data_IF_509916890899
#
_entry.id   IF_509916890899
#
_cell.length_a   1.000
_cell.length_b   1.000
_cell.length_c   1.000
_cell.angle_alpha   90.00
_cell.angle_beta   90.00
_cell.angle_gamma   90.00
#
_symmetry.space_group_name_H-M   'P 1'
#
loop_
_entity.id
_entity.type
_entity.pdbx_description
1 polymer ?
#
# COMPACT_ATOMS: atom_id res chain seq x y z
N UNK A 1 20.77 -65.33 60.03
CA UNK A 1 20.25 -65.87 58.69
C UNK A 1 19.89 -63.83 58.44
N UNK A 2 20.33 -62.97 57.23
CA UNK A 2 20.30 -62.02 56.47
C UNK A 2 19.88 -61.26 55.77
N UNK A 3 18.27 -61.60 56.16
CA UNK A 3 17.04 -61.27 54.43
C UNK A 3 17.84 -59.82 53.90
N UNK A 4 17.94 -59.95 52.68
CA UNK A 4 18.60 -58.88 51.42
C UNK A 4 17.28 -58.51 51.06
N UNK A 5 16.51 -57.60 51.36
CA UNK A 5 14.93 -57.28 50.41
C UNK A 5 16.09 -56.29 48.72
N UNK A 6 15.26 -56.64 47.81
CA UNK A 6 16.01 -56.14 46.49
C UNK A 6 15.10 -55.28 46.30
N UNK A 7 14.76 -54.20 46.21
CA UNK A 7 13.74 -53.13 45.58
C UNK A 7 14.34 -52.64 44.30
N UNK A 8 13.03 -53.33 43.36
CA UNK A 8 13.14 -53.08 42.19
C UNK A 8 12.52 -51.46 41.88
N UNK A 9 13.39 -50.96 41.54
CA UNK A 9 12.79 -49.61 41.24
C UNK A 9 12.41 -49.77 39.51
N UNK A 10 11.25 -49.65 39.12
CA UNK A 10 10.41 -49.69 38.11
C UNK A 10 9.89 -48.36 37.24
N UNK A 11 11.11 -47.70 36.25
CA UNK A 11 11.27 -46.40 35.79
C UNK A 11 9.91 -46.10 34.69
N UNK A 12 8.77 -45.74 35.18
CA UNK A 12 7.76 -45.80 33.91
C UNK A 12 8.38 -44.82 33.24
N UNK A 13 8.67 -44.79 31.77
CA UNK A 13 8.88 -44.03 31.12
C UNK A 13 7.15 -43.12 30.69
N UNK A 14 6.63 -42.24 30.85
CA UNK A 14 5.49 -41.32 30.09
C UNK A 14 5.55 -41.27 28.82
N UNK A 15 5.45 -41.71 27.62
CA UNK A 15 5.97 -40.77 26.28
C UNK A 15 4.59 -40.11 26.19
N UNK A 16 4.62 -39.08 27.02
CA UNK A 16 3.58 -38.23 26.20
C UNK A 16 3.54 -38.00 24.85
N UNK A 17 2.53 -39.02 23.97
CA UNK A 17 2.32 -37.97 22.94
C UNK A 17 1.57 -36.74 22.94
N UNK A 18 2.69 -35.60 22.66
CA UNK A 18 2.16 -34.49 21.97
C UNK A 18 1.66 -34.37 20.56
N UNK A 19 0.40 -34.62 20.77
CA UNK A 19 -0.38 -34.23 19.28
C UNK A 19 -0.20 -32.93 19.16
N UNK A 20 1.27 -32.79 18.25
CA UNK A 20 1.21 -30.90 17.73
C UNK A 20 0.10 -31.21 16.37
N UNK A 21 -0.43 -29.97 17.06
CA UNK A 21 -1.25 -29.31 16.03
C UNK A 21 -0.74 -29.33 14.69
N UNK A 22 -0.89 -29.51 13.82
CA UNK A 22 -0.34 -28.70 12.48
C UNK A 22 -0.54 -27.51 12.47
N UNK A 23 0.02 -26.56 13.11
CA UNK A 23 -0.29 -24.80 12.64
C UNK A 23 -0.07 -24.69 11.28
N UNK A 24 -1.00 -23.55 10.71
CA UNK A 24 -1.15 -23.26 9.15
C UNK A 24 0.18 -22.48 9.28
N UNK A 25 0.37 -21.52 10.62
CA UNK A 25 1.53 -20.42 10.41
C UNK A 25 2.16 -20.90 11.45
N UNK A 26 3.42 -20.47 11.63
CA UNK A 26 4.30 -20.40 12.42
C UNK A 26 4.78 -18.76 12.40
N UNK A 27 5.00 -17.99 13.57
CA UNK A 27 5.61 -16.58 14.07
C UNK A 27 7.41 -17.36 13.57
N UNK A 28 7.92 -16.69 13.02
CA UNK A 28 9.67 -16.70 12.91
C UNK A 28 10.24 -15.23 14.23
N UNK A 29 10.93 -15.89 14.25
CA UNK A 29 11.91 -14.73 15.00
C UNK A 29 12.49 -14.06 13.88
N UNK A 30 12.81 -12.46 14.45
CA UNK A 30 13.77 -11.38 14.12
C UNK A 30 15.19 -12.07 13.97
N UNK A 31 15.67 -12.85 14.74
CA UNK A 31 16.72 -13.15 14.74
C UNK A 31 17.01 -14.20 13.95
N UNK A 32 16.07 -14.95 13.79
CA UNK A 32 16.07 -16.41 11.87
C UNK A 32 15.81 -15.35 10.96
N UNK A 33 15.13 -14.51 11.08
CA UNK A 33 14.61 -13.82 10.05
C UNK A 33 15.30 -12.78 9.09
N UNK A 34 16.56 -11.75 10.18
CA UNK A 34 17.05 -11.03 9.82
C UNK A 34 16.27 -9.34 9.86
N UNK A 35 15.21 -9.54 9.55
CA UNK A 35 13.98 -8.90 10.16
C UNK A 35 13.37 -8.13 11.31
N UNK A 36 14.26 -6.51 11.21
CA UNK A 36 13.92 -6.25 13.10
C UNK A 36 12.85 -4.68 12.63
N UNK A 37 12.63 -4.54 11.46
CA UNK A 37 11.51 -3.30 11.29
C UNK A 37 10.62 -3.27 12.28
N UNK A 38 10.02 -2.12 12.94
CA UNK A 38 8.82 -1.31 13.61
C UNK A 38 8.39 -0.48 12.92
N UNK A 39 7.53 -0.26 12.37
CA UNK A 39 6.97 0.80 12.51
C UNK A 39 6.46 1.61 13.98
N UNK A 40 7.16 2.25 14.42
CA UNK A 40 6.94 2.73 16.02
C UNK A 40 5.98 4.11 15.83
N UNK A 41 5.16 4.18 16.44
CA UNK A 41 4.62 6.17 16.88
C UNK A 41 4.78 6.48 18.33
N UNK A 42 5.50 7.23 17.90
CA UNK A 42 6.28 8.26 19.35
C UNK A 42 4.69 9.48 19.60
N UNK A 43 4.03 9.12 20.16
CA UNK A 43 2.92 10.02 20.84
C UNK A 43 3.52 11.97 21.06
N UNK A 44 3.40 12.49 20.39
CA UNK A 44 3.80 14.42 20.77
C UNK A 44 2.60 14.87 20.95
N UNK A 45 2.47 15.71 22.05
CA UNK A 45 1.01 16.49 22.32
C UNK A 45 1.19 17.55 21.16
N UNK A 46 1.51 17.68 19.90
CA UNK A 46 1.04 18.64 18.93
C UNK A 46 0.87 17.75 17.89
N UNK A 47 1.06 15.82 17.85
CA UNK A 47 1.56 15.25 16.70
C UNK A 47 0.64 13.81 17.12
N UNK A 48 -0.24 13.66 17.37
CA UNK A 48 -1.23 12.42 17.91
C UNK A 48 -2.41 12.46 16.87
N UNK A 49 -3.49 11.27 17.29
CA UNK A 49 -4.59 11.06 17.08
C UNK A 49 -5.77 12.27 16.85
N UNK A 50 -5.64 13.00 17.73
CA UNK A 50 -6.36 14.02 18.04
C UNK A 50 -5.97 15.44 17.07
N UNK A 51 -4.78 15.41 16.35
CA UNK A 51 -4.38 16.17 15.74
C UNK A 51 -4.15 15.99 14.11
N UNK A 52 -3.99 14.59 14.17
CA UNK A 52 -3.78 14.33 12.82
C UNK A 52 -4.21 12.73 12.45
N UNK A 53 -5.08 12.75 12.26
CA UNK A 53 -6.69 11.61 11.97
C UNK A 53 -6.16 10.44 11.83
N UNK A 54 -5.40 10.07 10.44
CA UNK A 54 -4.61 9.26 9.56
C UNK A 54 -3.22 8.25 11.09
N UNK A 55 -3.54 9.07 12.27
CA UNK A 55 -1.70 8.74 12.89
C UNK A 55 -1.83 6.93 13.16
N UNK A 56 -2.83 6.20 12.95
CA UNK A 56 -2.86 4.77 13.34
C UNK A 56 -3.19 4.21 11.85
N UNK A 57 -2.92 4.85 10.61
CA UNK A 57 -3.67 3.83 9.69
C UNK A 57 -2.44 3.29 9.26
N UNK A 58 -1.34 3.27 9.77
CA UNK A 58 0.47 2.52 9.57
C UNK A 58 0.89 2.69 8.11
N UNK A 59 1.77 1.63 8.10
CA UNK A 59 2.20 1.96 6.96
C UNK A 59 2.10 0.30 5.73
N UNK A 60 3.00 0.69 4.39
CA UNK A 60 2.42 -0.53 2.87
C UNK A 60 3.56 -1.35 3.56
N UNK A 61 3.69 -2.41 2.82
CA UNK A 61 4.14 -3.63 2.74
C UNK A 61 4.52 -3.92 1.31
N UNK A 62 5.53 -3.54 0.46
CA UNK A 62 5.51 -4.30 -1.08
C UNK A 62 7.01 -5.69 -0.77
N UNK A 63 6.04 -6.77 -1.89
CA UNK A 63 6.56 -7.64 -1.84
C UNK A 63 6.97 -7.47 -4.09
N UNK A 64 8.26 -7.76 -3.98
CA UNK A 64 8.89 -8.03 -5.37
C UNK A 64 9.73 -8.64 -4.82
N UNK A 65 10.36 -9.04 -6.45
CA UNK A 65 11.93 -9.24 -6.81
C UNK A 65 12.53 -8.27 -7.39
N UNK A 66 13.57 -7.80 -7.01
CA UNK A 66 13.95 -6.59 -7.17
C UNK A 66 15.48 -6.86 -8.00
N UNK A 67 15.91 -7.82 -7.93
CA UNK A 67 17.02 -8.03 -8.26
C UNK A 67 16.98 -9.82 -9.44
N UNK A 68 15.75 -9.80 -9.94
CA UNK A 68 15.88 -10.93 -10.58
C UNK A 68 16.25 -12.14 -10.28
N UNK A 69 16.31 -12.60 -8.99
CA UNK A 69 16.90 -14.31 -8.66
C UNK A 69 15.75 -14.91 -8.18
N UNK A 70 14.68 -14.62 -8.56
CA UNK A 70 13.73 -15.10 -7.96
C UNK A 70 13.17 -15.39 -6.63
N UNK A 71 13.35 -14.88 -5.83
CA UNK A 71 13.52 -14.66 -4.30
C UNK A 71 12.48 -13.37 -4.23
N UNK A 72 11.87 -13.30 -3.49
CA UNK A 72 10.73 -12.26 -3.11
C UNK A 72 11.31 -11.33 -2.27
N UNK A 73 11.82 -9.74 -2.52
CA UNK A 73 11.94 -8.77 -1.10
C UNK A 73 11.13 -8.23 -0.97
N UNK A 74 11.57 -7.61 0.26
CA UNK A 74 10.40 -7.05 1.22
C UNK A 74 10.72 -5.73 1.13
N UNK A 75 9.83 -4.53 0.96
CA UNK A 75 9.87 -3.15 1.71
C UNK A 75 8.57 -2.66 2.13
N UNK A 76 9.31 -2.22 3.39
CA UNK A 76 8.11 -1.13 4.37
C UNK A 76 8.30 -0.25 4.64
N UNK A 77 7.24 0.78 4.50
CA UNK A 77 6.83 2.05 4.28
C UNK A 77 7.00 2.39 6.50
N UNK A 78 7.28 3.37 6.89
CA UNK A 78 7.46 3.70 7.69
C UNK A 78 6.77 5.25 8.19
N UNK A 79 5.55 5.28 9.17
CA UNK A 79 5.15 6.65 9.12
C UNK A 79 6.19 8.22 9.63
N UNK A 80 7.05 7.39 10.77
CA UNK A 80 8.04 8.24 12.23
C UNK A 80 9.30 8.19 11.51
N UNK A 81 9.91 6.82 11.23
CA UNK A 81 11.07 6.37 10.94
C UNK A 81 11.16 6.16 9.42
N UNK A 82 12.36 6.16 9.24
CA UNK A 82 12.80 5.65 7.51
C UNK A 82 12.66 3.80 7.16
N UNK A 83 11.52 4.33 6.11
CA UNK A 83 11.40 3.03 5.03
C UNK A 83 12.58 1.81 4.92
N UNK A 84 11.74 0.45 5.21
CA UNK A 84 13.00 -0.34 4.99
C UNK A 84 12.90 -1.40 4.13
N UNK A 85 14.13 -1.86 3.03
CA UNK A 85 14.27 -2.40 2.06
C UNK A 85 15.20 -3.89 2.58
N UNK A 86 14.67 -5.20 2.77
CA UNK A 86 15.17 -6.14 2.63
C UNK A 86 15.30 -7.46 1.62
N UNK A 87 16.79 -7.40 1.38
CA UNK A 87 16.66 -8.50 0.59
C UNK A 87 16.60 -10.13 1.10
N UNK A 88 16.13 -10.67 0.13
CA UNK A 88 15.81 -12.28 0.10
C UNK A 88 16.93 -12.97 -0.08
N UNK A 89 17.60 -13.71 1.36
CA UNK A 89 18.69 -14.55 1.16
C UNK A 89 18.23 -15.75 0.80
N UNK A 90 17.18 -16.38 0.46
CA UNK A 90 16.26 -17.55 1.14
C UNK A 90 16.32 -18.05 2.75
N UNK A 91 15.73 -19.22 2.54
CA UNK A 91 15.12 -20.28 3.63
C UNK A 91 14.72 -18.92 4.51
N UNK A 92 13.83 -17.97 4.01
CA UNK A 92 13.59 -16.82 5.05
C UNK A 92 14.65 -16.11 5.76
N UNK A 93 15.22 -15.88 5.42
CA UNK A 93 16.49 -14.90 5.66
C UNK A 93 16.97 -13.98 4.58
N UNK A 94 16.75 -12.84 5.75
CA UNK A 94 16.75 -11.42 4.71
C UNK A 94 17.91 -10.43 5.14
N UNK A 95 18.70 -9.96 4.50
CA UNK A 95 19.15 -9.03 4.51
C UNK A 95 18.98 -7.06 4.32
N UNK A 96 18.90 -6.40 5.47
CA UNK A 96 18.34 -5.18 5.23
C UNK A 96 19.94 -4.50 4.62
N UNK A 97 19.21 -3.75 3.48
CA UNK A 97 20.07 -3.53 2.11
C UNK A 97 19.44 -2.07 2.15
N UNK A 98 18.47 -1.49 2.67
CA UNK A 98 17.97 0.10 2.92
C UNK A 98 19.47 1.04 2.49
N UNK A 99 19.90 1.33 3.22
CA UNK A 99 20.93 2.50 3.38
C UNK A 99 21.88 2.74 2.13
N UNK A 100 22.15 1.26 1.51
CA UNK A 100 23.08 0.89 0.34
C UNK A 100 22.55 0.96 -0.71
N UNK A 101 20.85 0.75 -0.97
CA UNK A 101 20.24 1.06 -2.25
C UNK A 101 19.88 2.54 -1.99
N UNK A 102 19.89 3.10 -0.83
CA UNK A 102 19.86 4.78 -1.09
C UNK A 102 17.91 4.85 -0.97
N UNK A 103 17.26 3.66 -0.24
CA UNK A 103 15.30 3.86 -0.71
C UNK A 103 14.92 3.87 0.89
N UNK A 104 15.62 4.51 1.67
CA UNK A 104 14.96 5.09 3.20
C UNK A 104 13.97 5.87 3.12
N UNK A 105 13.76 6.57 2.26
CA UNK A 105 12.40 7.77 2.03
C UNK A 105 13.05 8.88 2.95
N UNK A 106 13.10 10.09 2.13
CA UNK A 106 13.47 11.75 3.10
C UNK A 106 11.90 12.11 2.93
N UNK A 107 10.77 11.90 2.64
CA UNK A 107 9.98 12.49 3.07
C UNK A 107 9.03 11.62 4.44
N UNK A 108 8.16 12.74 4.86
CA UNK A 108 7.31 12.17 6.07
C UNK A 108 6.31 11.65 5.90
N UNK A 109 5.70 10.41 6.71
CA UNK A 109 4.41 9.79 6.71
C UNK A 109 4.46 8.94 5.72
N UNK A 110 5.09 7.99 5.51
CA UNK A 110 4.97 7.33 4.17
C UNK A 110 4.12 6.03 4.43
N UNK A 111 3.09 5.83 3.61
CA UNK A 111 2.10 5.14 3.52
C UNK A 111 2.16 4.14 2.96
N UNK A 112 1.14 3.61 1.99
CA UNK A 112 1.28 2.94 0.71
C UNK A 112 2.85 2.90 -0.13
N UNK A 113 2.63 1.37 -0.71
CA UNK A 113 4.10 1.38 -1.34
C UNK A 113 3.87 0.39 -2.67
N UNK A 114 4.14 0.75 -3.67
CA UNK A 114 3.67 -0.21 -5.44
C UNK A 114 5.28 -0.54 -5.40
N UNK A 115 5.31 -1.31 -6.74
CA UNK A 115 6.47 -2.41 -6.96
C UNK A 115 6.13 -2.83 -8.33
N UNK A 116 6.56 -1.72 -9.54
CA UNK A 116 6.16 -2.05 -10.85
C UNK A 116 7.44 -1.57 -11.25
N UNK A 117 7.66 -1.85 -12.83
CA UNK A 117 8.78 -2.02 -14.05
C UNK A 117 7.84 -0.57 -14.46
N UNK A 118 8.32 0.37 -14.12
CA UNK A 118 7.84 1.91 -14.59
C UNK A 118 8.33 2.03 -15.48
N UNK A 119 9.88 2.18 -15.50
CA UNK A 119 10.82 2.55 -17.01
C UNK A 119 10.67 1.41 -18.33
N UNK A 120 10.28 0.60 -18.13
CA UNK A 120 9.87 -1.28 -18.81
C UNK A 120 11.62 -1.39 -18.77
N UNK A 121 12.51 -1.41 -18.10
CA UNK A 121 13.60 -2.22 -18.05
C UNK A 121 14.29 -2.99 -17.89
N UNK A 122 12.60 -3.86 -17.17
CA UNK A 122 12.96 -5.56 -16.43
C UNK A 122 13.17 -5.53 -15.04
N UNK A 123 13.04 -4.40 -14.75
CA UNK A 123 13.69 -4.36 -13.00
C UNK A 123 12.50 -3.52 -12.25
N UNK A 124 11.75 -4.34 -10.86
CA UNK A 124 10.60 -3.42 -10.06
C UNK A 124 11.70 -1.86 -9.70
N UNK A 125 11.03 -0.80 -9.54
CA UNK A 125 11.13 0.24 -9.49
C UNK A 125 10.42 0.67 -7.86
N UNK A 126 10.39 1.42 -7.47
CA UNK A 126 9.60 1.55 -6.42
C UNK A 126 9.41 2.75 -5.80
N UNK A 127 7.64 2.79 -5.81
CA UNK A 127 7.25 4.13 -5.54
C UNK A 127 6.23 4.03 -3.69
N UNK A 128 6.55 5.34 -3.80
CA UNK A 128 6.24 5.17 -1.85
C UNK A 128 5.01 6.86 -2.39
N UNK A 129 3.59 6.42 -2.01
CA UNK A 129 3.24 7.28 -1.20
C UNK A 129 3.61 8.08 0.22
N UNK A 130 3.30 9.21 0.24
CA UNK A 130 3.55 9.64 1.77
C UNK A 130 2.43 10.88 1.82
N UNK A 131 2.20 11.19 3.04
CA UNK A 131 0.96 11.88 3.48
C UNK A 131 1.75 12.98 4.12
N UNK A 132 3.05 13.58 4.42
CA UNK A 132 3.22 14.28 4.92
C UNK A 132 3.46 14.67 6.48
N UNK A 133 3.81 15.94 7.06
CA UNK A 133 4.15 15.99 8.48
C UNK A 133 2.64 16.57 8.99
N UNK A 134 3.04 17.04 10.40
CA UNK A 134 1.77 18.08 11.24
C UNK A 134 1.26 19.17 10.80
N UNK A 135 2.19 19.34 9.87
CA UNK A 135 1.57 20.87 9.07
C UNK A 135 1.36 20.76 7.63
N UNK A 136 1.18 19.49 6.95
CA UNK A 136 1.22 19.12 5.92
C UNK A 136 1.81 19.18 4.55
N UNK A 137 3.13 19.70 5.20
CA UNK A 137 4.49 19.79 4.08
C UNK A 137 4.96 18.64 4.20
N UNK A 138 6.04 18.30 3.53
CA UNK A 138 7.50 17.57 3.14
C UNK A 138 6.37 15.81 2.66
N UNK A 139 5.78 16.35 1.87
CA UNK A 139 4.57 15.19 1.70
C UNK A 139 5.06 14.50 -0.01
N UNK A 140 5.56 14.76 -1.04
CA UNK A 140 5.88 14.63 -2.04
C UNK A 140 6.17 13.36 -1.76
N UNK A 141 5.39 12.70 -2.66
CA UNK A 141 5.47 10.71 -3.38
C UNK A 141 7.15 11.08 -3.73
N UNK A 142 7.53 9.57 -3.67
CA UNK A 142 8.46 9.78 -3.97
C UNK A 142 8.71 8.32 -4.80
N UNK A 143 9.48 7.98 -6.21
CA UNK A 143 9.80 7.38 -7.06
C UNK A 143 11.76 6.89 -7.39
N UNK A 144 12.06 5.45 -6.60
CA UNK A 144 12.91 5.35 -6.46
C UNK A 144 13.04 4.20 -7.63
N UNK A 145 13.95 4.43 -8.88
CA UNK A 145 14.00 3.80 -10.23
C UNK A 145 15.02 2.70 -9.96
N UNK A 146 15.09 1.50 -10.06
CA UNK A 146 16.10 0.19 -9.94
C UNK A 146 17.39 0.83 -11.19
N UNK A 147 18.94 0.65 -10.72
CA UNK A 147 19.05 0.95 -11.68
C UNK A 147 20.38 -0.33 -11.85
N UNK A 148 19.47 -1.40 -11.31
CA UNK A 148 19.97 -3.06 -12.13
C UNK A 148 21.31 -3.56 -10.79
N UNK A 149 21.21 -2.61 -10.24
CA UNK A 149 22.67 -3.31 -9.44
C UNK A 149 22.69 -3.18 -8.02
N UNK A 150 21.29 -3.47 -7.41
CA UNK A 150 20.85 -3.22 -6.31
C UNK A 150 20.63 -1.28 -5.72
N UNK A 151 20.84 -0.40 -6.28
CA UNK A 151 20.93 0.67 -5.82
C UNK A 151 19.84 0.99 -6.50
N UNK A 152 19.65 2.32 -5.84
CA UNK A 152 18.44 3.30 -6.47
C UNK A 152 18.35 4.81 -6.78
N UNK A 153 17.69 5.20 -7.64
CA UNK A 153 18.07 6.84 -7.86
C UNK A 153 16.49 7.37 -7.42
N UNK A 154 15.84 8.38 -6.96
CA UNK A 154 14.82 8.56 -6.74
C UNK A 154 14.68 9.69 -7.44
N UNK A 155 13.57 9.62 -8.56
CA UNK A 155 13.37 10.39 -9.59
C UNK A 155 11.93 10.80 -9.54
N UNK A 156 11.11 11.06 -8.91
CA UNK A 156 9.76 11.17 -9.16
C UNK A 156 9.37 12.61 -9.50
N UNK A 157 10.35 13.88 -9.41
CA UNK A 157 9.90 14.67 -9.74
C UNK A 157 10.44 14.71 -11.65
N UNK A 158 11.34 14.17 -11.92
CA UNK A 158 12.05 13.88 -13.58
C UNK A 158 10.43 13.03 -14.31
N UNK A 159 9.93 12.09 -13.31
CA UNK A 159 8.87 11.48 -14.50
C UNK A 159 7.31 11.88 -13.98
N UNK A 160 7.38 13.16 -12.93
CA UNK A 160 6.05 13.87 -13.06
C UNK A 160 5.32 13.52 -11.98
N UNK A 161 5.60 12.43 -10.62
CA UNK A 161 4.98 11.51 -9.73
C UNK A 161 4.94 12.13 -8.53
N UNK A 162 6.05 13.44 -8.19
CA UNK A 162 5.99 14.20 -7.04
C UNK A 162 4.97 14.81 -6.72
N UNK A 163 3.85 14.09 -6.61
CA UNK A 163 2.42 14.51 -6.06
C UNK A 163 2.34 15.16 -4.71
N UNK A 164 1.77 15.86 -4.11
CA UNK A 164 2.14 16.83 -2.90
C UNK A 164 0.89 16.46 -2.01
N UNK A 165 -0.37 15.65 -2.30
CA UNK A 165 -1.52 14.99 -1.98
C UNK A 165 -1.12 14.67 -0.47
N UNK A 166 -2.59 14.09 0.02
CA UNK A 166 -2.36 13.00 1.41
C UNK A 166 -2.49 11.49 0.81
N UNK A 167 -1.39 11.13 0.11
CA UNK A 167 -1.38 10.31 -0.92
C UNK A 167 -1.33 8.56 0.28
N UNK A 168 -2.39 7.77 -0.11
CA UNK A 168 -2.03 6.50 0.58
C UNK A 168 -1.85 5.52 0.14
N UNK A 169 -1.98 5.31 -1.32
CA UNK A 169 -1.98 4.35 -2.17
C UNK A 169 -1.56 4.69 -4.04
N UNK A 170 -0.70 3.99 -4.37
CA UNK A 170 -0.88 3.75 -5.98
C UNK A 170 -1.06 2.54 -7.10
N UNK A 171 -1.84 2.37 -7.74
CA UNK A 171 -2.14 1.20 -8.73
C UNK A 171 -0.90 2.33 -10.09
N UNK A 172 -0.39 1.09 -10.18
CA UNK A 172 0.25 0.96 -11.86
C UNK A 172 -0.60 -0.39 -12.51
N UNK A 173 -1.17 1.02 -14.13
CA UNK A 173 -1.52 -0.31 -14.69
C UNK A 173 -1.47 0.32 -16.23
N UNK A 174 -1.44 -0.49 -17.33
CA UNK A 174 -1.81 -0.11 -18.57
C UNK A 174 -3.75 0.44 -18.85
N UNK A 175 -4.16 1.51 -18.79
CA UNK A 175 -5.20 1.77 -18.86
C UNK A 175 -5.80 1.72 -20.51
N UNK A 176 -4.79 2.27 -21.32
CA UNK A 176 -5.07 2.72 -22.39
C UNK A 176 -4.66 1.84 -23.10
N UNK A 177 -4.20 0.75 -23.19
CA UNK A 177 -3.35 -0.37 -23.84
C UNK A 177 -1.95 0.42 -24.66
N UNK A 178 -1.53 1.38 -24.60
CA UNK A 178 -0.46 1.90 -25.19
C UNK A 178 0.73 0.84 -24.99
N UNK A 179 0.96 0.14 -24.01
CA UNK A 179 1.65 -0.78 -23.82
C UNK A 179 2.83 -0.58 -22.57
N UNK A 180 2.85 0.92 -22.04
CA UNK A 180 3.46 1.21 -20.95
C UNK A 180 2.64 1.46 -19.52
N UNK A 181 3.47 1.58 -18.27
CA UNK A 181 2.25 1.78 -17.17
C UNK A 181 2.23 3.29 -16.52
N UNK A 182 1.14 3.46 -16.01
CA UNK A 182 -0.24 4.68 -15.92
C UNK A 182 -0.02 4.62 -14.52
N UNK A 183 -0.43 5.33 -13.88
CA UNK A 183 -0.53 5.41 -12.30
C UNK A 183 -1.89 6.11 -11.97
N UNK A 184 -2.84 5.24 -11.00
CA UNK A 184 -4.06 5.99 -10.26
C UNK A 184 -3.22 5.93 -9.19
N UNK A 185 -3.29 7.23 -8.33
CA UNK A 185 -2.95 7.73 -7.37
C UNK A 185 -4.00 8.22 -6.57
N UNK A 186 -4.29 7.22 -5.47
CA UNK A 186 -5.06 7.49 -4.50
C UNK A 186 -4.89 8.56 -3.03
N UNK A 187 -5.68 9.56 -3.03
CA UNK A 187 -5.94 10.21 -2.18
C UNK A 187 -6.26 10.68 -0.71
N UNK A 188 -6.22 10.63 0.51
CA UNK A 188 -7.35 10.94 1.59
C UNK A 188 -7.54 12.36 2.11
N UNK A 189 -9.04 12.35 2.70
CA UNK A 189 -9.01 13.85 2.66
C UNK A 189 -8.46 14.21 3.73
N UNK A 190 -8.05 15.40 4.44
CA UNK A 190 -7.21 16.32 5.11
C UNK A 190 -8.45 16.86 6.20
N UNK A 191 -9.63 17.12 5.34
CA UNK A 191 -10.72 17.89 6.23
C UNK A 191 -11.50 16.76 7.30
N UNK A 192 -11.46 17.26 8.43
CA UNK A 192 -12.63 15.89 8.91
C UNK A 192 -14.21 15.91 8.68
N UNK A 193 -14.98 14.72 8.36
CA UNK A 193 -16.15 14.51 7.93
C UNK A 193 -17.49 15.46 8.58
N UNK A 194 -17.29 16.09 9.62
CA UNK A 194 -18.20 16.84 10.03
C UNK A 194 -19.16 18.07 8.93
N UNK A 195 -18.02 18.54 8.44
CA UNK A 195 -18.34 20.04 7.88
C UNK A 195 -18.49 19.76 5.88
N UNK A 196 -18.63 18.19 5.45
CA UNK A 196 -18.36 18.07 4.34
C UNK A 196 -20.34 18.07 4.12
N UNK A 197 -20.93 17.03 4.97
CA UNK A 197 -22.12 16.97 4.31
C UNK A 197 -23.51 18.05 4.53
N UNK A 198 -22.88 19.34 4.74
CA UNK A 198 -24.08 19.98 4.53
C UNK A 198 -24.52 21.31 3.29
N UNK A 199 -23.74 20.56 2.40
CA UNK A 199 -23.70 21.23 1.18
C UNK A 199 -24.25 20.02 0.30
N UNK A 200 -26.03 21.06 0.02
CA UNK A 200 -26.45 20.18 -1.11
C UNK A 200 -26.31 20.02 -2.23
N UNK A 201 -25.05 19.85 -2.50
CA UNK A 201 -24.79 19.95 -4.15
C UNK A 201 -23.75 18.36 -3.98
N UNK A 202 -23.75 17.66 -5.17
CA UNK A 202 -22.95 16.49 -5.29
C UNK A 202 -21.42 17.15 -5.78
N UNK A 203 -20.47 17.00 -4.48
CA UNK A 203 -19.16 17.15 -4.33
C UNK A 203 -18.33 16.22 -5.32
N UNK A 204 -18.62 15.30 -6.05
CA UNK A 204 -17.67 14.30 -6.10
C UNK A 204 -16.66 14.62 -7.62
N UNK A 205 -17.75 15.59 -8.29
CA UNK A 205 -16.89 16.23 -9.17
C UNK A 205 -16.22 17.05 -9.09
N UNK A 206 -16.00 18.32 -7.71
CA UNK A 206 -15.49 19.08 -7.58
C UNK A 206 -13.98 19.13 -6.63
N UNK A 207 -12.81 19.31 -7.96
CA UNK A 207 -11.72 18.82 -7.53
C UNK A 207 -11.12 19.33 -6.57
N UNK A 208 -9.86 18.69 -5.80
CA UNK A 208 -9.82 19.62 -4.56
C UNK A 208 -8.31 18.82 -5.10
N UNK A 209 -6.88 19.81 -4.82
CA UNK A 209 -5.78 19.79 -5.14
C UNK A 209 -4.84 18.81 -4.53
N UNK A 210 -5.43 18.63 -3.37
CA UNK A 210 -4.26 17.44 -2.22
C UNK A 210 -5.13 16.47 -1.63
N UNK A 211 -6.60 16.12 -1.89
CA UNK A 211 -7.30 15.53 -1.17
C UNK A 211 -8.17 14.55 -2.35
N UNK A 212 -8.01 14.99 -3.85
CA UNK A 212 -8.83 14.46 -4.64
C UNK A 212 -7.59 13.16 -5.35
N UNK A 213 -8.12 12.04 -5.72
CA UNK A 213 -7.33 10.66 -6.66
C UNK A 213 -7.45 11.37 -7.84
N UNK A 214 -6.02 10.70 -8.29
CA UNK A 214 -5.36 11.58 -9.41
C UNK A 214 -5.84 10.18 -10.44
N UNK A 215 -5.26 10.22 -11.93
CA UNK A 215 -5.04 9.63 -12.73
C UNK A 215 -4.33 9.98 -13.99
N UNK A 216 -2.99 9.33 -13.76
CA UNK A 216 -1.34 10.04 -14.44
C UNK A 216 -1.49 9.33 -16.07
N UNK A 217 -1.42 9.92 -16.75
CA UNK A 217 -1.22 9.07 -18.11
C UNK A 217 0.39 9.12 -18.35
N UNK A 218 1.08 8.04 -18.37
CA UNK A 218 2.43 7.78 -19.08
C UNK A 218 2.28 8.03 -20.39
N UNK A 219 3.44 9.48 -21.27
CA UNK A 219 3.50 9.71 -21.96
C UNK A 219 5.15 9.74 -22.41
N UNK A 220 5.53 8.96 -22.89
CA UNK A 220 7.26 8.59 -22.86
C UNK A 220 7.88 8.56 -21.72
N UNK A 221 7.23 8.16 -20.73
CA UNK A 221 8.59 8.44 -19.17
C UNK A 221 7.97 9.52 -18.87
N UNK A 222 7.32 10.62 -18.73
CA UNK A 222 6.59 11.51 -18.51
C UNK A 222 5.05 11.46 -18.22
N UNK A 223 4.60 11.15 -16.21
CA UNK A 223 3.20 11.23 -16.37
C UNK A 223 2.71 12.58 -16.38
N UNK A 224 1.25 12.64 -17.11
CA UNK A 224 0.54 13.68 -16.93
C UNK A 224 -0.76 13.75 -16.58
N UNK A 225 -1.22 14.71 -15.34
CA UNK A 225 -2.38 13.90 -14.85
C UNK A 225 -3.24 14.33 -15.98
N UNK A 226 -4.28 13.65 -15.98
CA UNK A 226 -5.47 13.49 -16.98
C UNK A 226 -6.35 13.10 -16.06
N UNK A 227 -6.83 13.43 -14.80
CA UNK A 227 -7.61 13.16 -13.86
C UNK A 227 -9.16 13.22 -14.14
N UNK A 228 -9.17 14.66 -15.00
CA UNK A 228 -11.04 16.02 -14.86
C UNK A 228 -10.67 15.40 -16.33
N UNK A 229 -10.16 15.20 -17.27
CA UNK A 229 -10.88 14.59 -18.61
C UNK A 229 -11.05 12.98 -18.61
N UNK A 230 -10.35 12.09 -18.11
CA UNK A 230 -10.64 10.76 -18.00
C UNK A 230 -11.66 10.53 -16.82
N UNK A 231 -12.15 11.60 -16.27
CA UNK A 231 -13.88 11.35 -15.64
C UNK A 231 -13.52 10.74 -14.24
N UNK A 232 -12.13 11.11 -13.94
CA UNK A 232 -11.96 10.74 -12.03
C UNK A 232 -12.29 11.72 -11.39
N UNK A 233 -13.11 11.19 -9.68
CA UNK A 233 -13.15 12.10 -9.30
C UNK A 233 -12.21 12.15 -8.03
N UNK A 234 -12.28 13.56 -8.02
CA UNK A 234 -11.31 14.24 -7.16
C UNK A 234 -11.34 14.86 -6.57
N UNK A 235 -12.63 14.95 -5.62
CA UNK A 235 -13.51 15.75 -4.34
C UNK A 235 -12.39 15.71 -3.10
N UNK A 236 -12.67 16.55 -2.29
CA UNK A 236 -12.13 16.34 -0.86
C UNK A 236 -13.00 15.27 0.34
N UNK A 237 -14.39 15.04 -0.20
CA UNK A 237 -14.84 14.28 0.23
C UNK A 237 -14.13 12.58 0.34
N UNK A 238 -13.50 12.38 -0.96
CA UNK A 238 -13.20 10.79 -0.67
C UNK A 238 -12.09 10.81 0.70
N UNK A 239 -12.18 8.99 1.10
CA UNK A 239 -11.29 8.87 1.62
C UNK A 239 -10.65 7.50 1.48
N UNK A 240 -9.89 7.71 0.71
CA UNK A 240 -9.35 6.42 -0.21
C UNK A 240 -8.40 6.03 1.03
N UNK A 241 -8.75 3.86 0.80
CA UNK A 241 -8.38 3.58 1.25
C UNK A 241 -7.41 2.33 1.20
N UNK A 242 -8.02 1.99 -0.10
CA UNK A 242 -7.67 1.27 -1.08
C UNK A 242 -7.88 0.97 -2.72
N UNK A 243 -7.10 0.47 -3.61
CA UNK A 243 -7.65 0.65 -4.63
C UNK A 243 -7.13 -0.78 -5.52
N UNK A 244 -7.73 -1.30 -6.17
CA UNK A 244 -7.93 -2.36 -7.10
C UNK A 244 -7.78 -2.51 -8.81
N UNK A 245 -7.22 -2.32 -9.54
CA UNK A 245 -7.11 -3.07 -10.94
C UNK A 245 -7.83 -4.67 -11.51
N UNK A 246 -8.79 -4.10 -12.03
CA UNK A 246 -9.28 -5.48 -12.73
C UNK A 246 -10.47 -5.34 -13.74
N UNK A 247 -10.79 -6.22 -15.00
CA UNK A 247 -11.85 -6.73 -15.70
C UNK A 247 -12.99 -7.00 -14.91
N UNK A 248 -13.72 -5.56 -14.72
CA UNK A 248 -14.79 -6.29 -13.55
C UNK A 248 -16.29 -6.48 -14.87
N UNK A 249 -16.28 -6.04 -15.78
CA UNK A 249 -17.44 -6.36 -16.77
C UNK A 249 -16.84 -7.19 -18.05
N UNK A 250 -15.50 -8.07 -17.99
CA UNK A 250 -15.16 -8.94 -18.73
C UNK A 250 -15.18 -8.38 -20.64
N UNK A 251 -14.72 -7.27 -20.86
CA UNK A 251 -14.69 -6.59 -21.68
C UNK A 251 -12.76 -6.38 -22.06
N UNK A 252 -12.21 -7.15 -21.66
CA UNK A 252 -11.00 -6.68 -21.46
C UNK A 252 -10.28 -5.75 -20.83
N UNK A 253 -10.97 -4.76 -21.48
CA UNK A 253 -9.90 -3.53 -20.45
C UNK A 253 -9.73 -3.35 -18.72
N UNK A 254 -9.10 -2.74 -18.53
CA UNK A 254 -8.73 -2.21 -16.91
C UNK A 254 -9.33 -1.78 -16.56
N UNK A 255 -10.38 -1.91 -15.34
CA UNK A 255 -11.46 -0.95 -14.81
C UNK A 255 -10.75 -0.70 -13.19
N UNK A 256 -11.43 -0.03 -12.06
CA UNK A 256 -10.55 0.53 -10.86
C UNK A 256 -11.81 0.42 -9.74
N UNK A 257 -11.77 -0.51 -8.71
CA UNK A 257 -12.55 -0.55 -8.04
C UNK A 257 -11.82 0.43 -6.67
N UNK A 258 -12.05 1.59 -6.21
CA UNK A 258 -11.62 2.34 -4.97
C UNK A 258 -12.57 2.32 -3.56
N UNK A 259 -12.31 1.78 -2.56
CA UNK A 259 -12.77 1.51 -1.23
C UNK A 259 -12.61 2.58 -0.69
N UNK A 260 -13.32 3.88 -0.04
CA UNK A 260 -13.36 4.68 0.40
C UNK A 260 -13.96 4.56 2.03
N UNK A 261 -13.82 5.23 2.80
CA UNK A 261 -14.34 5.35 4.11
C UNK A 261 -15.09 6.44 4.90
N UNK A 262 -15.51 6.71 6.05
CA UNK A 262 -16.90 7.25 6.31
C UNK A 262 -18.03 7.70 5.58
N UNK A 263 -18.34 8.43 5.36
CA UNK A 263 -19.58 9.40 4.73
C UNK A 263 -19.42 9.03 3.26
N UNK A 264 -18.39 8.43 2.81
CA UNK A 264 -18.29 8.63 1.04
C UNK A 264 -18.25 7.22 0.75
N UNK A 265 -19.31 6.50 -0.45
CA UNK A 265 -18.85 5.49 -0.81
C UNK A 265 -17.93 5.00 -1.76
N UNK A 266 -17.95 3.81 -2.12
CA UNK A 266 -16.51 3.35 -2.87
C UNK A 266 -17.12 3.96 -4.49
N UNK A 267 -15.96 4.03 -5.02
CA UNK A 267 -16.12 3.87 -6.87
C UNK A 267 -15.86 2.68 -7.10
N UNK A 268 -16.66 2.50 -8.50
CA UNK A 268 -16.45 1.14 -9.33
C UNK A 268 -16.28 1.91 -10.89
N UNK A 269 -14.90 2.70 -11.40
CA UNK A 269 -14.88 2.90 -12.70
C UNK A 269 -14.65 2.13 -13.78
N UNK A 270 -16.12 2.09 -14.50
CA UNK A 270 -15.47 0.84 -15.95
C UNK A 270 -14.75 1.86 -17.00
N UNK A 271 -13.55 1.08 -17.20
CA UNK A 271 -13.18 2.09 -18.68
C UNK A 271 -14.23 2.12 -19.96
N UNK A 272 -13.81 3.34 -20.45
CA UNK A 272 -14.98 3.65 -21.95
C UNK A 272 -14.27 2.83 -23.15
N UNK A 273 -12.74 2.75 -23.03
CA UNK A 273 -11.79 2.27 -24.24
C UNK A 273 -11.66 3.36 -25.25
N UNK A 274 -11.94 5.05 -24.51
CA UNK A 274 -11.52 6.24 -25.43
C UNK A 274 -10.58 6.92 -24.29
N UNK A 275 -10.24 6.07 -23.36
CA UNK A 275 -9.24 7.34 -22.76
C UNK A 275 -9.72 7.68 -21.32
N UNK A 276 -11.04 7.17 -21.56
CA UNK A 276 -12.18 7.96 -20.01
C UNK A 276 -12.65 6.62 -19.29
N UNK A 277 -13.27 7.31 -17.98
CA UNK A 277 -13.92 6.46 -17.17
C UNK A 277 -15.03 6.91 -17.11
N UNK A 278 -16.29 5.77 -16.26
CA UNK A 278 -17.41 6.08 -15.71
C UNK A 278 -17.54 5.27 -14.20
N UNK A 279 -18.26 6.03 -13.83
CA UNK A 279 -18.57 5.60 -12.32
C UNK A 279 -19.61 4.70 -12.41
N UNK A 280 -19.59 3.31 -11.99
CA UNK A 280 -20.73 2.72 -12.34
C UNK A 280 -21.30 2.16 -11.48
N UNK A 281 -20.77 2.03 -9.69
CA UNK A 281 -21.12 1.73 -8.62
C UNK A 281 -22.30 1.14 -8.60
N UNK A 282 -23.02 2.16 -8.36
CA UNK A 282 -25.00 2.02 -8.35
C UNK A 282 -25.65 1.33 -9.19
N UNK A 283 -25.09 0.94 -10.50
CA UNK A 283 -25.90 0.54 -11.23
C UNK A 283 -25.60 -1.02 -11.60
N UNK A 284 -24.19 -1.24 -11.56
CA UNK A 284 -23.24 -2.60 -11.50
C UNK A 284 -23.97 -3.59 -10.47
N UNK A 285 -23.47 -2.81 -9.07
CA UNK A 285 -23.78 -3.66 -7.62
C UNK A 285 -25.27 -3.00 -7.06
N UNK A 286 -26.04 -4.24 -7.42
CA UNK A 286 -27.68 -4.03 -7.06
C UNK A 286 -28.16 -3.61 -5.34
N UNK A 287 -27.23 -4.35 -4.65
CA UNK A 287 -27.15 -4.56 -2.92
C UNK A 287 -25.83 -3.80 -2.62
N UNK A 288 -25.33 -3.24 -2.33
CA UNK A 288 -23.98 -2.70 -1.43
C UNK A 288 -24.80 -2.56 0.24
N UNK A 289 -24.14 -3.95 1.11
CA UNK A 289 -24.52 -3.38 2.46
C UNK A 289 -23.75 -2.97 3.25
N UNK A 290 -23.63 -1.93 4.36
CA UNK A 290 -22.55 -1.91 4.67
C UNK A 290 -21.30 -2.52 5.56
N UNK A 291 -22.28 -4.11 5.51
CA UNK A 291 -21.72 -4.57 6.24
C UNK A 291 -20.31 -5.59 4.91
N UNK A 292 -20.87 -5.58 3.72
CA UNK A 292 -19.93 -6.17 2.76
C UNK A 292 -18.44 -5.23 2.32
N UNK A 293 -18.58 -4.07 2.51
CA UNK A 293 -17.59 -3.06 2.83
C UNK A 293 -16.74 -3.12 3.45
N UNK A 294 -17.22 -3.09 4.77
CA UNK A 294 -16.18 -3.54 6.03
C UNK A 294 -15.65 -4.90 6.05
N UNK A 295 -15.63 -5.82 5.33
CA UNK A 295 -15.58 -7.43 5.15
C UNK A 295 -14.36 -7.09 3.90
N UNK A 296 -14.76 -6.46 2.83
CA UNK A 296 -13.58 -6.28 2.27
C UNK A 296 -12.40 -5.25 2.34
N UNK A 297 -12.90 -4.86 3.01
CA UNK A 297 -11.59 -3.51 3.80
C UNK A 297 -10.78 -4.82 4.83
N UNK A 298 -11.49 -5.25 5.62
CA UNK A 298 -10.55 -6.30 6.35
C UNK A 298 -9.92 -7.04 5.71
N UNK A 299 -10.03 -8.09 4.50
CA UNK A 299 -9.49 -8.64 3.37
C UNK A 299 -8.15 -7.69 2.71
N UNK A 300 -7.88 -7.28 2.62
CA UNK A 300 -6.87 -6.09 2.57
C UNK A 300 -5.89 -5.31 3.53
N UNK A 301 -5.91 -6.11 4.67
CA UNK A 301 -4.56 -6.18 5.82
C UNK A 301 -4.09 -7.28 5.93
#
# INVERSE_FOLDING_TARGET
>A
MRNSYIVYIILVFHFSCTNSETKLFEKLSSFRTGIDFENNLTFKEDFNIFTYRNYYNGGGVGLGDINNDGLLDIYFTSNLNKNKLYLNKGDFQFEDITDVAGVGGEKSWSTGVSLADINADGFLDIYVSNSGDIKGDNKQNELFINNGDLTFTEMANEYGLDDKGYSTHAAFFDFDRDGDLDCYLLNNSYKGGFRITSIGKDQRPVRDEVGGDKLFENDNGKFIDISEEAGIYGSIIGFGLGVTVGDANNDGWMDLYVSNDFFERDYLYINNQDGTFSENLETMIKSISALILFILSLIHI
#
